data_IF_757632526465
#
_entry.id   IF_757632526465
#
_cell.length_a   1.000
_cell.length_b   1.000
_cell.length_c   1.000
_cell.angle_alpha   90.00
_cell.angle_beta   90.00
_cell.angle_gamma   90.00
#
_symmetry.space_group_name_H-M   'P 1'
#
loop_
_entity.id
_entity.type
_entity.pdbx_description
1 polymer ?
#
# COMPACT_ATOMS: atom_id res chain seq x y z
N UNK A 1 -2.80 7.94 -1.06
CA UNK A 1 -1.69 7.54 -0.08
C UNK A 1 -0.88 6.58 -0.03
N UNK A 2 -1.05 5.41 -1.21
CA UNK A 2 0.04 4.42 -1.23
C UNK A 2 1.21 4.84 -2.34
N UNK A 3 0.59 5.45 -2.84
CA UNK A 3 1.41 6.15 -4.27
C UNK A 3 2.38 7.28 -3.56
N UNK A 4 2.16 8.21 -3.08
CA UNK A 4 2.01 9.41 -2.22
C UNK A 4 3.71 8.44 -1.15
N UNK A 5 3.32 7.58 -0.50
CA UNK A 5 4.52 7.29 0.41
C UNK A 5 5.84 6.57 -0.39
N UNK A 6 5.29 6.32 -1.48
CA UNK A 6 6.62 5.43 -2.72
C UNK A 6 7.35 6.73 -2.97
N UNK A 7 6.65 7.94 -3.44
CA UNK A 7 7.40 8.69 -3.80
C UNK A 7 8.09 9.55 -3.10
N UNK A 8 7.18 9.68 -1.36
CA UNK A 8 8.21 10.22 -0.75
C UNK A 8 9.25 9.42 -0.42
N UNK A 9 9.52 8.09 -0.36
CA UNK A 9 10.67 7.02 -0.21
C UNK A 9 11.72 7.27 -1.28
N UNK A 10 11.32 7.48 -2.83
CA UNK A 10 12.09 7.83 -3.91
C UNK A 10 13.17 8.87 -3.27
N UNK A 11 12.17 10.25 -3.18
CA UNK A 11 12.82 11.38 -2.94
C UNK A 11 13.60 11.02 -1.68
N UNK A 12 13.23 10.67 -0.10
CA UNK A 12 14.10 10.64 0.56
C UNK A 12 15.78 9.43 0.48
N UNK A 13 15.52 8.51 -0.48
CA UNK A 13 16.19 7.55 -0.68
C UNK A 13 17.13 8.11 -1.54
N UNK A 14 16.81 8.76 -2.90
CA UNK A 14 17.48 9.29 -4.21
C UNK A 14 16.69 10.62 -3.94
N UNK A 15 17.48 11.93 -3.34
CA UNK A 15 17.21 12.77 -3.32
C UNK A 15 17.64 13.65 -4.87
N UNK A 16 18.59 13.27 -5.48
CA UNK A 16 18.82 13.65 -7.02
C UNK A 16 17.99 13.28 -7.69
N UNK A 17 16.76 12.67 -7.94
CA UNK A 17 15.65 12.32 -8.74
C UNK A 17 15.28 13.73 -9.02
N UNK A 18 14.61 14.51 -7.88
CA UNK A 18 14.11 15.97 -7.82
C UNK A 18 14.68 16.55 -9.14
N UNK A 19 16.17 16.59 -8.62
CA UNK A 19 16.70 17.31 -9.87
C UNK A 19 16.91 17.14 -11.07
N UNK A 20 16.93 15.64 -11.36
CA UNK A 20 16.66 15.11 -12.81
C UNK A 20 15.43 15.08 -13.28
N UNK A 21 14.13 15.30 -12.63
CA UNK A 21 13.09 15.53 -13.08
C UNK A 21 12.85 16.81 -13.45
N UNK A 22 13.85 17.91 -12.55
CA UNK A 22 13.76 19.83 -13.38
C UNK A 22 14.87 19.62 -14.43
N UNK A 23 15.37 18.59 -14.95
CA UNK A 23 16.53 18.87 -15.94
C UNK A 23 17.67 19.55 -15.10
N UNK A 24 18.01 19.52 -13.79
CA UNK A 24 18.86 20.38 -13.29
C UNK A 24 20.53 19.24 -13.02
N UNK A 25 21.25 19.52 -12.44
CA UNK A 25 22.18 18.33 -11.90
C UNK A 25 22.04 17.86 -10.68
N UNK A 26 21.84 16.57 -10.70
CA UNK A 26 21.64 15.48 -9.69
C UNK A 26 22.68 15.92 -8.29
N UNK A 27 24.01 16.22 -8.33
CA UNK A 27 24.22 16.66 -7.17
C UNK A 27 24.52 17.64 -6.47
N UNK A 28 23.07 18.47 -6.95
CA UNK A 28 22.35 19.75 -5.78
C UNK A 28 21.68 18.84 -4.82
N UNK A 29 21.24 17.88 -5.09
CA UNK A 29 20.38 17.24 -4.03
C UNK A 29 21.58 17.17 -2.81
N UNK A 30 22.83 16.87 -2.49
CA UNK A 30 23.86 17.05 -1.60
C UNK A 30 23.71 18.02 -0.63
N UNK A 31 22.99 19.29 -1.38
CA UNK A 31 22.86 20.68 -0.68
C UNK A 31 21.40 20.61 0.14
N UNK A 32 20.72 19.60 -0.19
CA UNK A 32 19.24 19.40 0.58
C UNK A 32 18.98 18.36 1.70
N UNK A 33 18.03 18.77 2.83
CA UNK A 33 17.88 17.64 3.34
C UNK A 33 16.25 17.72 3.02
N UNK A 34 15.73 16.43 2.68
CA UNK A 34 14.72 16.48 2.42
C UNK A 34 13.41 15.72 3.26
N UNK A 35 12.45 16.62 3.56
CA UNK A 35 11.36 15.99 4.92
C UNK A 35 10.23 16.31 4.69
N UNK A 36 9.44 15.31 4.97
CA UNK A 36 7.71 16.12 4.86
C UNK A 36 7.72 17.28 6.42
N UNK A 37 7.39 18.54 6.69
CA UNK A 37 6.57 19.56 7.05
C UNK A 37 5.45 19.11 7.83
N UNK A 38 5.08 19.11 9.14
CA UNK A 38 4.02 19.55 9.74
C UNK A 38 3.86 21.42 9.99
N UNK A 39 2.98 21.24 8.87
CA UNK A 39 1.98 23.24 8.79
C UNK A 39 0.81 22.71 10.22
N UNK A 40 1.28 23.19 11.05
CA UNK A 40 0.32 23.22 12.32
C UNK A 40 -1.27 24.04 12.36
N UNK A 41 -1.25 25.33 11.53
CA UNK A 41 -2.00 26.04 11.59
C UNK A 41 -2.74 25.66 10.11
N UNK A 42 -2.57 24.78 9.38
CA UNK A 42 -3.59 23.81 8.89
C UNK A 42 -3.89 22.64 9.02
N UNK A 43 -3.43 22.08 10.41
CA UNK A 43 -3.46 21.13 10.95
C UNK A 43 -3.49 19.63 9.91
N UNK A 44 -2.14 20.12 8.85
CA UNK A 44 -1.58 19.35 7.72
C UNK A 44 -0.45 18.76 8.13
N UNK A 45 0.24 17.85 6.85
CA UNK A 45 1.04 17.70 6.65
C UNK A 45 1.24 17.85 5.26
N UNK A 46 2.88 18.77 4.46
CA UNK A 46 2.97 18.58 3.46
C UNK A 46 3.75 16.98 2.99
N UNK A 47 3.71 16.78 1.92
CA UNK A 47 3.93 15.89 0.94
C UNK A 47 5.69 15.83 1.00
N UNK A 48 6.49 16.63 0.18
CA UNK A 48 7.67 16.36 0.94
C UNK A 48 8.66 18.17 0.64
N UNK A 49 9.31 18.38 1.39
CA UNK A 49 10.00 19.87 1.29
C UNK A 49 11.55 19.37 1.17
N UNK A 50 12.48 19.87 0.25
CA UNK A 50 13.41 19.60 0.24
C UNK A 50 14.27 21.36 0.45
N UNK A 51 14.56 21.30 1.84
CA UNK A 51 15.07 22.57 2.48
C UNK A 51 16.69 22.38 2.20
N UNK A 52 17.30 23.40 1.63
CA UNK A 52 18.52 24.20 1.71
C UNK A 52 19.13 23.97 2.91
N UNK A 53 20.76 23.32 2.77
CA UNK A 53 21.81 23.40 3.24
C UNK A 53 22.54 24.31 4.39
N UNK A 54 22.87 25.89 3.42
CA UNK A 54 23.19 26.76 3.16
C UNK A 54 22.59 27.79 3.32
N UNK A 55 22.66 28.96 2.81
CA UNK A 55 22.23 30.28 3.09
C UNK A 55 22.16 30.63 1.29
N UNK A 56 20.75 31.05 1.13
CA UNK A 56 20.97 31.13 -0.45
C UNK A 56 20.06 30.57 -1.62
N UNK A 57 20.03 29.38 -1.01
CA UNK A 57 19.83 28.19 -1.78
C UNK A 57 18.23 28.36 -1.90
N UNK A 58 17.51 28.19 -2.73
CA UNK A 58 15.67 28.15 -2.87
C UNK A 58 15.05 26.74 -1.82
N UNK A 59 14.07 27.04 -0.96
CA UNK A 59 13.28 25.91 -0.55
C UNK A 59 12.67 25.09 -1.90
N UNK A 60 12.29 23.99 -1.96
CA UNK A 60 11.29 22.96 -3.15
C UNK A 60 10.97 22.35 -1.88
N UNK A 61 9.56 22.81 -2.42
CA UNK A 61 8.16 22.33 -2.27
C UNK A 61 7.73 21.23 -3.36
N UNK A 62 7.20 19.91 -2.86
CA UNK A 62 6.90 18.69 -3.79
C UNK A 62 6.21 18.17 -3.62
N UNK A 63 4.44 18.04 -4.47
CA UNK A 63 4.00 17.17 -4.44
C UNK A 63 3.57 16.31 -5.83
N UNK A 64 3.45 15.30 -5.35
CA UNK A 64 2.96 13.73 -6.77
C UNK A 64 1.38 13.82 -6.36
N UNK A 65 0.59 13.63 -7.61
CA UNK A 65 -0.30 13.42 -7.53
C UNK A 65 -1.14 12.47 -8.86
N UNK A 66 -1.70 11.32 -8.41
CA UNK A 66 -2.10 10.24 -9.04
C UNK A 66 -3.43 10.60 -9.46
N UNK A 67 -4.66 11.65 -9.13
CA UNK A 67 -5.63 11.44 -9.27
C UNK A 67 -6.23 13.28 -9.47
N UNK A 68 -6.67 13.62 -10.59
CA UNK A 68 -7.86 14.88 -10.68
C UNK A 68 -7.83 15.28 -9.14
N UNK A 69 -7.64 16.35 -9.17
CA UNK A 69 -8.03 17.24 -7.36
C UNK A 69 -7.99 19.09 -8.08
N UNK A 70 -9.13 19.41 -8.16
CA UNK A 70 -9.06 21.08 -8.32
C UNK A 70 -8.50 21.80 -7.65
N UNK A 71 -8.53 21.21 -6.28
CA UNK A 71 -8.28 22.40 -5.30
C UNK A 71 -6.53 22.32 -4.79
N UNK A 72 -5.65 21.43 -5.67
CA UNK A 72 -4.29 20.98 -5.44
C UNK A 72 -3.78 21.93 -5.52
N UNK A 73 -3.58 23.18 -6.53
CA UNK A 73 -2.96 24.23 -6.65
C UNK A 73 -2.93 25.51 -5.05
N UNK A 74 -4.17 25.45 -5.09
CA UNK A 74 -4.89 26.28 -4.03
C UNK A 74 -4.25 26.04 -2.60
N UNK A 75 -3.98 24.90 -2.27
CA UNK A 75 -3.75 24.13 -1.19
C UNK A 75 -2.44 23.86 -0.89
N UNK A 76 -1.40 24.01 -1.91
CA UNK A 76 0.28 23.81 -2.40
C UNK A 76 0.42 25.39 -1.58
N UNK A 77 -0.20 25.89 -2.76
CA UNK A 77 0.60 27.85 -2.29
C UNK A 77 -0.18 28.24 -0.89
N UNK A 78 -1.41 27.54 -0.17
CA UNK A 78 -1.60 28.16 1.21
C UNK A 78 -0.26 27.55 1.81
N UNK A 79 0.06 26.34 1.56
CA UNK A 79 0.71 25.49 2.34
C UNK A 79 2.38 26.31 1.82
N UNK A 80 2.98 26.56 1.04
CA UNK A 80 4.13 27.09 0.63
C UNK A 80 4.46 28.71 1.60
N UNK A 81 3.47 29.34 1.53
CA UNK A 81 2.73 30.94 2.32
C UNK A 81 2.97 30.69 3.54
N UNK A 82 2.21 29.65 4.06
CA UNK A 82 1.90 29.41 5.57
C UNK A 82 3.49 28.88 6.19
N UNK A 83 4.28 27.91 5.89
CA UNK A 83 5.30 27.76 5.80
C UNK A 83 6.52 29.27 6.00
N UNK A 84 6.34 29.71 4.60
CA UNK A 84 7.53 30.75 4.61
C UNK A 84 7.14 31.91 5.29
N UNK A 85 6.00 31.83 5.88
CA UNK A 85 5.51 32.94 6.96
C UNK A 85 5.71 32.81 8.21
N UNK A 86 6.03 31.44 8.80
CA UNK A 86 5.90 30.70 10.15
C UNK A 86 7.60 30.75 10.47
N UNK A 87 8.36 30.63 9.52
CA UNK A 87 9.90 30.25 9.34
C UNK A 87 10.27 31.78 9.15
N UNK A 88 9.72 32.51 8.37
CA UNK A 88 9.91 34.31 8.43
C UNK A 88 11.14 34.04 7.06
N UNK A 89 11.05 33.31 6.05
CA UNK A 89 12.33 33.00 5.11
C UNK A 89 12.16 33.87 4.51
N UNK A 90 13.76 34.32 3.61
CA UNK A 90 14.51 35.66 3.48
C UNK A 90 14.85 35.02 1.39
N UNK A 91 15.32 33.89 0.90
CA UNK A 91 15.28 33.46 -0.11
C UNK A 91 14.72 32.77 -0.64
N UNK A 92 14.97 32.17 -1.85
CA UNK A 92 13.63 31.74 -3.11
C UNK A 92 13.61 30.70 -2.78
N UNK A 93 12.65 30.48 -3.49
CA UNK A 93 11.22 28.87 -3.02
C UNK A 93 10.63 28.28 -4.47
N UNK A 94 10.30 27.70 -4.53
CA UNK A 94 10.05 26.88 -5.66
C UNK A 94 9.05 25.96 -5.17
N UNK A 95 7.76 25.29 -5.62
CA UNK A 95 6.58 24.87 -6.02
C UNK A 95 6.71 23.45 -7.17
N UNK A 96 6.98 22.27 -6.93
CA UNK A 96 6.77 21.56 -8.07
C UNK A 96 5.38 20.47 -7.82
N UNK A 97 5.01 20.51 -8.33
CA UNK A 97 3.91 19.59 -8.76
C UNK A 97 4.39 18.28 -9.81
N UNK A 98 4.31 17.46 -9.87
CA UNK A 98 4.31 16.20 -10.62
C UNK A 98 3.12 15.13 -10.36
N UNK A 99 2.61 15.16 -11.89
CA UNK A 99 1.19 14.45 -12.47
C UNK A 99 1.58 13.25 -12.95
N UNK A 100 0.75 12.04 -12.15
CA UNK A 100 1.00 10.92 -12.81
C UNK A 100 1.13 11.00 -15.09
N UNK A 101 -0.03 11.83 -15.45
CA UNK A 101 -0.23 11.98 -16.59
C UNK A 101 -0.89 13.51 -16.68
N UNK A 102 -0.58 13.90 -17.95
CA UNK A 102 -1.29 15.21 -17.96
C UNK A 102 -2.72 15.43 -18.32
N UNK A 103 -3.16 14.35 -18.34
CA UNK A 103 -4.92 13.78 -18.50
C UNK A 103 -5.44 14.26 -17.01
N UNK A 104 -5.05 14.24 -16.00
CA UNK A 104 -5.41 14.31 -14.19
C UNK A 104 -4.51 15.65 -13.96
N UNK A 105 -3.58 16.67 -14.85
CA UNK A 105 -3.86 17.77 -14.56
C UNK A 105 -4.92 19.07 -14.37
N UNK A 106 -5.25 19.46 -13.50
CA UNK A 106 -6.62 20.51 -13.68
C UNK A 106 -6.39 21.95 -14.42
N UNK A 107 -5.04 22.45 -14.42
CA UNK A 107 -4.55 23.74 -14.99
C UNK A 107 -4.40 24.32 -13.45
N UNK A 108 -3.18 24.97 -13.76
CA UNK A 108 -2.75 26.13 -12.74
C UNK A 108 -3.62 27.15 -12.91
N UNK A 109 -4.36 27.51 -11.78
CA UNK A 109 -5.24 29.16 -12.15
C UNK A 109 -4.60 29.85 -11.92
N UNK A 110 -5.25 31.20 -13.40
CA UNK A 110 -4.72 32.26 -13.39
C UNK A 110 -4.25 33.54 -12.45
N UNK A 111 -4.59 33.09 -10.88
CA UNK A 111 -3.97 33.52 -10.01
C UNK A 111 -2.59 33.65 -9.88
N UNK A 112 -1.61 32.36 -10.53
CA UNK A 112 -1.05 32.11 -9.92
C UNK A 112 -0.01 31.98 -11.33
N UNK A 113 0.23 32.69 -12.33
CA UNK A 113 0.64 33.33 -13.71
C UNK A 113 1.81 34.04 -13.48
N UNK A 114 1.75 34.67 -12.47
CA UNK A 114 2.88 35.41 -11.91
C UNK A 114 4.31 34.32 -11.80
N UNK A 115 4.23 33.50 -10.48
CA UNK A 115 4.58 32.19 -10.11
C UNK A 115 5.09 31.50 -11.44
N UNK A 116 4.39 31.09 -11.84
CA UNK A 116 4.84 30.11 -13.36
C UNK A 116 5.45 30.93 -13.85
N UNK A 117 5.34 32.27 -14.64
CA UNK A 117 6.12 33.11 -15.41
C UNK A 117 7.60 32.94 -14.97
N UNK A 118 7.71 33.28 -13.48
CA UNK A 118 8.61 33.40 -13.07
C UNK A 118 9.78 32.36 -12.67
N UNK A 119 9.19 31.27 -12.94
CA UNK A 119 9.64 30.00 -12.73
C UNK A 119 9.52 29.67 -10.97
N UNK A 120 8.79 30.20 -10.06
CA UNK A 120 8.45 29.32 -8.81
C UNK A 120 7.90 28.75 -8.35
N UNK A 121 6.36 28.61 -9.52
CA UNK A 121 5.44 27.41 -10.17
C UNK A 121 5.73 26.47 -10.92
N UNK A 122 6.12 25.13 -11.00
CA UNK A 122 6.17 24.08 -11.86
C UNK A 122 5.41 23.20 -11.94
N UNK A 123 4.60 22.70 -13.08
CA UNK A 123 4.09 21.64 -13.48
C UNK A 123 4.35 20.93 -13.88
N UNK A 124 5.06 19.51 -14.06
CA UNK A 124 5.62 18.58 -14.67
C UNK A 124 4.92 17.36 -14.85
N UNK A 125 5.21 15.81 -15.80
CA UNK A 125 4.38 15.04 -16.05
C UNK A 125 5.07 14.09 -16.36
N UNK A 126 5.27 13.02 -15.10
CA UNK A 126 5.66 11.58 -14.83
C UNK A 126 5.82 10.75 -16.25
N UNK A 127 4.74 10.60 -16.60
CA UNK A 127 5.02 9.96 -18.06
C UNK A 127 5.37 10.68 -19.22
N UNK A 128 5.62 11.98 -19.12
CA UNK A 128 6.67 12.65 -20.34
C UNK A 128 8.17 12.67 -20.01
N UNK A 129 8.56 11.78 -18.61
CA UNK A 129 9.61 12.33 -18.10
C UNK A 129 10.94 10.99 -19.49
N UNK A 130 11.92 12.11 -20.02
CA UNK A 130 12.76 11.44 -20.78
C UNK A 130 13.83 10.16 -20.98
N UNK A 131 13.18 8.75 -21.31
CA UNK A 131 14.31 7.48 -21.60
C UNK A 131 16.00 7.86 -21.10
N UNK A 132 16.24 7.43 -20.00
CA UNK A 132 17.56 7.32 -19.72
C UNK A 132 17.73 5.99 -18.83
N UNK A 133 18.76 5.24 -19.71
CA UNK A 133 18.89 4.00 -19.32
C UNK A 133 19.65 4.28 -18.26
N UNK A 134 20.05 5.32 -17.61
CA UNK A 134 21.30 4.82 -16.66
C UNK A 134 20.83 5.55 -15.14
N UNK A 135 19.72 5.97 -15.09
CA UNK A 135 19.31 6.60 -13.91
C UNK A 135 17.96 5.97 -13.37
N UNK A 136 18.49 5.55 -11.87
CA UNK A 136 17.48 4.76 -11.28
C UNK A 136 16.56 5.80 -10.97
N UNK A 137 16.70 6.97 -10.12
CA UNK A 137 15.25 7.49 -10.09
C UNK A 137 14.37 7.83 -11.09
N UNK A 138 14.63 8.20 -12.09
CA UNK A 138 13.88 8.50 -13.11
C UNK A 138 13.43 7.15 -13.46
N UNK A 139 14.38 6.25 -13.30
CA UNK A 139 13.85 4.26 -13.98
C UNK A 139 12.76 4.15 -12.95
N UNK A 140 12.55 4.19 -11.46
CA UNK A 140 11.68 4.16 -10.72
C UNK A 140 10.62 4.91 -10.77
N UNK A 141 10.36 5.88 -11.13
CA UNK A 141 9.64 7.20 -11.64
C UNK A 141 8.76 6.13 -12.88
N UNK A 142 9.72 5.93 -13.46
CA UNK A 142 9.08 5.54 -14.82
C UNK A 142 8.12 4.04 -14.61
N UNK A 143 8.98 3.39 -13.69
CA UNK A 143 8.09 2.17 -13.59
C UNK A 143 6.72 2.57 -13.33
N UNK A 144 6.38 3.32 -12.23
CA UNK A 144 5.26 3.48 -11.31
C UNK A 144 4.20 3.87 -12.66
N UNK A 145 4.29 4.90 -13.74
CA UNK A 145 3.52 5.65 -14.97
C UNK A 145 3.98 4.79 -15.71
N UNK A 146 4.85 3.94 -16.38
CA UNK A 146 4.58 3.05 -17.59
C UNK A 146 3.31 2.18 -17.78
N UNK A 147 3.16 1.98 -18.85
CA UNK A 147 2.34 0.36 -19.17
C UNK A 147 3.12 -0.83 -18.67
N UNK A 148 2.16 -1.60 -18.79
CA UNK A 148 2.59 -3.18 -17.76
C UNK A 148 3.67 -3.72 -18.72
N UNK A 149 3.22 -3.91 -19.86
CA UNK A 149 4.15 -4.32 -21.28
C UNK A 149 5.87 -3.56 -20.82
N UNK A 150 6.23 -2.60 -20.61
CA UNK A 150 7.19 -2.25 -20.31
C UNK A 150 8.04 -2.48 -18.81
N UNK A 151 7.21 -3.05 -17.79
CA UNK A 151 7.91 -3.23 -16.83
C UNK A 151 8.69 -4.18 -16.75
N UNK A 152 8.98 -4.91 -17.49
CA UNK A 152 9.94 -6.24 -17.20
C UNK A 152 11.31 -5.43 -17.81
N UNK A 153 11.35 -4.90 -19.05
CA UNK A 153 12.21 -4.34 -19.57
C UNK A 153 13.24 -3.21 -18.12
N UNK A 154 12.15 -2.47 -17.50
CA UNK A 154 12.37 -1.58 -16.57
C UNK A 154 12.69 -2.51 -15.78
N UNK A 155 12.39 -3.06 -15.35
CA UNK A 155 12.75 -4.39 -13.62
C UNK A 155 14.55 -4.53 -14.42
N UNK A 156 14.69 -4.91 -15.34
CA UNK A 156 16.41 -5.43 -15.54
C UNK A 156 17.12 -4.09 -15.41
N UNK A 157 16.89 -3.21 -16.13
CA UNK A 157 17.57 -1.66 -16.21
C UNK A 157 17.57 -1.15 -14.54
N UNK A 158 16.87 -1.70 -14.14
CA UNK A 158 16.80 -0.58 -12.42
C UNK A 158 17.50 -1.78 -11.53
N UNK A 159 17.23 -3.19 -11.91
CA UNK A 159 18.58 -4.21 -11.35
C UNK A 159 19.96 -3.78 -11.50
N UNK A 160 20.17 -3.21 -12.80
CA UNK A 160 21.60 -2.98 -13.46
C UNK A 160 21.96 -1.80 -12.47
N UNK A 161 21.36 -0.76 -12.89
CA UNK A 161 21.76 0.88 -12.44
C UNK A 161 21.63 0.13 -10.77
N UNK A 162 21.16 -0.24 -9.40
CA UNK A 162 20.54 -0.73 -8.55
C UNK A 162 22.61 -1.53 -7.80
N UNK A 163 22.67 -2.22 -8.76
CA UNK A 163 24.21 -2.95 -8.41
C UNK A 163 25.21 -1.89 -8.68
N UNK A 164 25.43 -0.51 -9.38
CA UNK A 164 26.12 0.15 -9.67
C UNK A 164 26.42 1.22 -8.67
N UNK A 165 25.39 1.25 -7.62
CA UNK A 165 25.18 2.00 -6.70
C UNK A 165 25.91 1.35 -5.34
N UNK A 166 26.73 2.60 -4.26
CA UNK A 166 27.61 1.51 -3.27
C UNK A 166 26.25 0.68 -2.61
N UNK A 167 26.86 -0.54 -1.80
CA UNK A 167 26.20 -1.27 -1.10
C UNK A 167 25.01 -0.62 -0.53
N UNK A 168 25.61 0.24 0.45
CA UNK A 168 24.60 0.85 1.28
C UNK A 168 22.71 1.70 0.52
N UNK A 169 23.03 2.00 -0.39
CA UNK A 169 22.15 2.68 -1.30
C UNK A 169 21.40 1.47 -2.33
N UNK A 170 22.37 0.25 -2.67
CA UNK A 170 21.60 -0.26 -3.60
C UNK A 170 20.89 -1.23 -2.54
N UNK A 171 20.51 -1.94 -1.83
CA UNK A 171 19.80 -2.42 -0.67
C UNK A 171 18.23 -1.66 -0.65
N UNK A 172 18.57 -0.27 -0.54
CA UNK A 172 18.04 1.07 0.07
C UNK A 172 16.73 1.10 -1.52
N UNK A 173 17.53 1.00 -2.93
CA UNK A 173 16.85 0.98 -4.19
C UNK A 173 16.28 -0.09 -4.82
N UNK A 174 16.87 -1.36 -4.38
CA UNK A 174 16.12 -2.53 -4.61
C UNK A 174 14.53 -2.77 -3.95
N UNK A 175 15.18 -2.14 -2.52
CA UNK A 175 13.37 -2.25 -1.78
C UNK A 175 12.57 -1.10 -2.37
N UNK A 176 12.86 -0.31 -3.21
CA UNK A 176 12.47 0.81 -3.76
C UNK A 176 11.40 0.19 -5.01
N UNK A 177 12.16 -1.17 -5.72
CA UNK A 177 12.06 -1.55 -6.75
C UNK A 177 10.61 -2.24 -6.62
N UNK A 178 10.94 -3.12 -5.32
CA UNK A 178 9.63 -3.97 -4.67
C UNK A 178 8.65 -3.30 -4.48
N UNK A 179 8.76 -1.82 -3.58
CA UNK A 179 7.52 -1.27 -3.38
C UNK A 179 6.78 -0.98 -4.70
N UNK A 180 7.52 -0.60 -5.63
CA UNK A 180 6.59 -0.09 -6.59
C UNK A 180 6.26 -0.67 -7.57
N UNK A 181 6.82 -2.43 -7.75
CA UNK A 181 5.99 -3.55 -8.55
C UNK A 181 5.09 -3.86 -7.35
N UNK A 182 5.26 -4.03 -6.15
CA UNK A 182 3.62 -4.03 -5.67
C UNK A 182 2.60 -3.16 -5.77
N UNK A 183 2.97 -1.82 -5.72
CA UNK A 183 2.12 -0.82 -6.17
C UNK A 183 1.48 -0.84 -7.49
N UNK A 184 2.25 -1.68 -8.61
CA UNK A 184 2.25 -1.47 -9.66
C UNK A 184 1.05 -2.88 -10.16
N UNK A 185 1.32 -3.67 -9.00
CA UNK A 185 0.47 -4.78 -9.23
C UNK A 185 0.01 -4.98 -8.18
N UNK A 186 -1.65 -4.53 -7.69
CA UNK A 186 -1.79 -4.40 -6.33
C UNK A 186 -3.03 -6.05 -6.18
N UNK A 187 -3.63 -6.57 -7.51
CA UNK A 187 -4.08 -7.72 -7.06
C UNK A 187 -3.23 -9.16 -7.24
N UNK A 188 -2.01 -8.72 -7.32
CA UNK A 188 -0.80 -9.63 -7.87
C UNK A 188 0.02 -10.06 -6.62
N UNK A 189 0.01 -11.57 -6.07
CA UNK A 189 0.38 -11.64 -5.05
C UNK A 189 2.04 -12.06 -5.01
N UNK A 190 2.93 -11.73 -3.89
CA UNK A 190 4.57 -11.52 -3.83
C UNK A 190 4.93 -12.47 -4.87
N UNK A 191 4.19 -13.73 -4.55
CA UNK A 191 5.53 -14.86 -5.24
C UNK A 191 5.30 -15.23 -6.91
N UNK A 192 4.15 -14.43 -7.10
CA UNK A 192 4.08 -14.51 -8.81
C UNK A 192 5.15 -12.83 -9.46
N UNK A 193 5.05 -11.84 -8.94
CA UNK A 193 5.40 -10.83 -8.99
C UNK A 193 7.04 -11.25 -8.95
N UNK A 194 7.88 -11.92 -7.83
CA UNK A 194 8.85 -12.56 -8.03
C UNK A 194 9.04 -13.36 -9.03
N UNK A 195 8.44 -14.60 -9.29
CA UNK A 195 8.64 -15.59 -10.65
C UNK A 195 8.45 -14.69 -11.52
N UNK A 196 7.52 -14.26 -11.94
CA UNK A 196 6.91 -12.58 -13.12
C UNK A 196 8.53 -12.12 -13.56
N UNK A 197 9.35 -11.35 -12.89
CA UNK A 197 10.56 -10.26 -12.78
C UNK A 197 11.44 -11.30 -12.56
N UNK A 198 11.80 -12.04 -12.12
CA UNK A 198 13.14 -13.23 -11.76
C UNK A 198 13.84 -12.52 -10.49
N UNK A 199 13.08 -11.79 -9.48
CA UNK A 199 13.94 -11.12 -8.58
C UNK A 199 14.14 -12.10 -7.47
N UNK A 200 15.60 -12.60 -7.42
CA UNK A 200 16.49 -13.61 -6.67
C UNK A 200 16.68 -12.91 -5.15
N UNK A 201 17.15 -11.44 -5.31
CA UNK A 201 17.93 -10.98 -4.36
C UNK A 201 17.37 -9.86 -3.32
N UNK A 202 15.70 -10.11 -3.43
CA UNK A 202 14.35 -9.41 -2.98
C UNK A 202 14.29 -10.35 -1.53
N UNK A 203 14.92 -11.29 -1.23
CA UNK A 203 14.66 -12.24 -0.04
C UNK A 203 15.33 -11.53 1.15
N UNK A 204 15.92 -10.23 0.97
CA UNK A 204 17.15 -9.81 1.84
C UNK A 204 16.35 -8.40 2.22
N UNK A 205 15.50 -7.95 1.43
CA UNK A 205 15.11 -6.64 2.14
C UNK A 205 14.55 -6.46 3.08
N UNK A 206 14.54 -5.49 3.69
CA UNK A 206 13.45 -5.49 5.16
C UNK A 206 11.96 -4.73 5.03
N UNK A 207 11.62 -4.69 3.57
CA UNK A 207 10.30 -4.58 3.02
C UNK A 207 9.27 -6.00 2.52
N UNK A 208 10.23 -6.91 1.94
CA UNK A 208 10.56 -8.19 1.75
C UNK A 208 9.99 -9.04 3.60
N UNK A 209 10.40 -8.60 4.43
CA UNK A 209 10.68 -9.40 5.36
C UNK A 209 9.57 -8.88 6.26
N UNK A 210 8.73 -7.58 6.07
CA UNK A 210 7.78 -7.03 6.82
C UNK A 210 6.64 -7.87 6.38
N UNK A 211 6.54 -7.88 4.78
CA UNK A 211 5.31 -8.35 4.37
C UNK A 211 4.92 -9.80 4.37
N UNK A 212 6.51 -10.25 4.30
CA UNK A 212 6.34 -12.05 4.59
C UNK A 212 5.55 -12.29 6.08
N UNK A 213 6.21 -11.42 7.35
CA UNK A 213 5.99 -11.44 8.71
C UNK A 213 4.49 -11.32 8.91
N UNK A 214 3.82 -10.16 7.93
CA UNK A 214 2.46 -9.91 8.17
C UNK A 214 1.91 -10.72 7.72
N UNK A 215 1.98 -11.19 6.36
CA UNK A 215 1.01 -12.84 5.85
C UNK A 215 1.39 -13.82 6.71
N UNK A 216 2.10 -13.92 7.63
CA UNK A 216 2.15 -15.21 8.00
C UNK A 216 1.63 -15.20 9.61
N UNK A 217 1.80 -13.71 10.08
CA UNK A 217 0.51 -13.61 11.31
C UNK A 217 -0.69 -13.75 10.78
N UNK A 218 -1.07 -12.98 9.99
CA UNK A 218 -2.42 -13.15 9.70
C UNK A 218 -3.09 -14.50 9.06
N UNK A 219 -2.06 -15.09 7.96
CA UNK A 219 -2.47 -16.69 7.89
C UNK A 219 -2.92 -17.59 9.64
N UNK A 220 -1.45 -17.57 10.57
CA UNK A 220 -1.81 -17.91 11.65
C UNK A 220 -2.83 -17.58 12.39
N UNK A 221 -3.74 -16.44 12.26
CA UNK A 221 -4.37 -16.10 13.12
C UNK A 221 -5.68 -16.95 12.34
N UNK A 222 -5.68 -16.71 11.34
CA UNK A 222 -6.83 -17.42 10.49
C UNK A 222 -6.81 -18.61 10.95
N UNK A 223 -5.91 -19.37 10.83
CA UNK A 223 -5.76 -20.79 10.67
C UNK A 223 -6.66 -21.36 11.79
N UNK A 224 -5.85 -20.44 13.01
CA UNK A 224 -6.15 -20.61 14.47
C UNK A 224 -7.97 -20.30 14.58
N UNK A 225 -8.52 -19.64 14.58
CA UNK A 225 -9.80 -19.27 14.43
C UNK A 225 -10.47 -20.06 13.42
N UNK A 226 -10.35 -20.49 12.09
CA UNK A 226 -10.73 -21.86 11.38
C UNK A 226 -10.55 -22.98 12.10
N UNK A 227 -9.68 -23.34 12.44
CA UNK A 227 -9.41 -24.71 13.69
C UNK A 227 -9.90 -24.82 14.48
N UNK A 228 -10.50 -23.68 15.36
CA UNK A 228 -11.15 -23.62 16.47
C UNK A 228 -12.67 -23.84 16.41
N UNK A 229 -13.13 -22.85 15.48
CA UNK A 229 -14.64 -23.44 14.92
C UNK A 229 -14.62 -24.86 14.47
N UNK A 230 -13.89 -25.38 13.12
CA UNK A 230 -13.98 -26.45 12.82
C UNK A 230 -14.13 -27.48 14.28
N UNK A 231 -13.00 -27.24 15.19
CA UNK A 231 -12.95 -28.06 16.47
C UNK A 231 -14.15 -28.15 16.91
N UNK A 232 -14.79 -26.97 17.14
CA UNK A 232 -15.92 -27.05 18.24
C UNK A 232 -17.30 -27.45 17.44
N UNK A 233 -17.49 -27.33 16.29
CA UNK A 233 -18.47 -28.02 15.51
C UNK A 233 -18.16 -29.42 15.45
N UNK A 234 -17.09 -30.12 15.23
CA UNK A 234 -16.79 -31.56 15.59
C UNK A 234 -17.27 -32.05 16.64
N UNK A 235 -16.87 -31.15 18.15
CA UNK A 235 -16.39 -31.90 19.42
C UNK A 235 -18.40 -31.93 19.71
N UNK A 236 -18.96 -30.65 19.00
CA UNK A 236 -20.47 -30.82 19.17
C UNK A 236 -21.13 -32.14 18.50
N UNK A 237 -20.47 -31.94 17.11
CA UNK A 237 -20.98 -32.99 16.41
C UNK A 237 -21.33 -34.23 17.23
N UNK A 238 -19.66 -34.91 18.16
CA UNK A 238 -19.69 -36.09 18.38
C UNK A 238 -20.80 -36.35 19.47
N UNK A 239 -20.61 -35.15 20.21
CA UNK A 239 -21.34 -35.26 21.54
C UNK A 239 -23.01 -35.28 21.82
N UNK A 240 -23.48 -34.74 20.36
CA UNK A 240 -24.70 -34.87 20.08
C UNK A 240 -25.25 -36.00 19.70
N UNK A 241 -24.40 -37.20 18.71
CA UNK A 241 -24.75 -38.13 18.02
C UNK A 241 -24.58 -39.06 19.11
N UNK A 242 -23.57 -39.18 20.12
CA UNK A 242 -23.34 -39.64 21.36
C UNK A 242 -24.53 -40.02 21.98
N UNK A 243 -25.43 -39.07 22.63
CA UNK A 243 -26.63 -38.50 23.24
C UNK A 243 -27.80 -39.24 22.65
N UNK A 244 -27.83 -38.75 21.00
CA UNK A 244 -29.21 -39.17 20.15
C UNK A 244 -29.01 -40.69 19.84
N UNK A 245 -28.10 -41.35 19.89
CA UNK A 245 -27.97 -43.04 19.37
C UNK A 245 -28.10 -43.76 21.13
N UNK A 246 -27.64 -42.47 21.93
CA UNK A 246 -28.08 -43.60 23.51
C UNK A 246 -29.90 -43.42 23.89
N UNK A 247 -30.02 -42.45 23.42
CA UNK A 247 -31.82 -42.03 23.58
C UNK A 247 -32.15 -42.53 22.31
N UNK A 248 -32.33 -42.64 21.03
CA UNK A 248 -32.73 -43.65 19.96
C UNK A 248 -32.19 -44.44 19.18
N UNK A 249 -31.91 -45.77 20.27
CA UNK A 249 -30.68 -46.46 19.49
C UNK A 249 -30.86 -47.29 17.82
N UNK A 250 -32.52 -47.14 17.54
CA UNK A 250 -32.96 -47.64 16.44
C UNK A 250 -32.88 -46.46 15.04
N UNK A 251 -32.04 -45.67 15.35
CA UNK A 251 -32.24 -44.41 14.42
C UNK A 251 -31.21 -44.15 14.29
N UNK A 252 -30.28 -45.05 14.38
CA UNK A 252 -28.20 -44.50 14.50
C UNK A 252 -28.17 -44.02 13.59
N UNK A 253 -28.48 -44.38 11.96
CA UNK A 253 -27.99 -44.28 10.55
C UNK A 253 -28.51 -42.88 10.24
N UNK A 254 -29.98 -42.61 10.27
CA UNK A 254 -30.76 -41.73 10.24
C UNK A 254 -30.15 -40.34 11.37
N UNK A 255 -29.68 -40.87 12.57
CA UNK A 255 -29.07 -39.19 13.47
C UNK A 255 -27.60 -39.03 12.96
N UNK A 256 -26.76 -40.22 12.18
CA UNK A 256 -25.80 -39.16 11.50
C UNK A 256 -25.88 -38.52 9.98
N UNK A 257 -26.70 -38.09 9.45
CA UNK A 257 -27.23 -37.54 8.17
C UNK A 257 -27.82 -36.35 9.09
N UNK A 258 -28.50 -36.37 9.80
CA UNK A 258 -28.60 -35.22 10.64
C UNK A 258 -28.05 -34.44 10.82
N UNK A 259 -27.59 -35.03 12.04
CA UNK A 259 -26.04 -34.20 12.80
C UNK A 259 -24.92 -33.59 12.22
N UNK A 260 -24.83 -34.11 10.80
CA UNK A 260 -23.30 -33.78 10.13
C UNK A 260 -23.79 -32.45 9.10
N UNK A 261 -24.95 -32.36 9.45
CA UNK A 261 -25.74 -31.35 8.53
C UNK A 261 -25.68 -29.90 9.40
N UNK A 262 -25.80 -29.78 10.42
CA UNK A 262 -26.14 -28.59 11.46
C UNK A 262 -25.32 -28.15 11.67
N UNK A 263 -25.98 -26.48 11.93
CA UNK A 263 -24.70 -25.83 12.37
C UNK A 263 -24.11 -25.80 13.58
N UNK A 264 -23.38 -25.11 14.71
CA UNK A 264 -22.85 -24.86 15.31
C UNK A 264 -23.62 -24.57 16.77
N UNK A 265 -24.79 -23.50 16.15
CA UNK A 265 -25.54 -23.22 17.19
C UNK A 265 -26.91 -24.18 17.12
N UNK A 266 -27.57 -24.81 16.18
CA UNK A 266 -28.44 -25.92 16.26
C UNK A 266 -27.48 -27.30 17.04
N UNK A 267 -26.40 -27.81 16.77
CA UNK A 267 -25.90 -28.67 17.93
C UNK A 267 -25.75 -28.45 19.49
N UNK A 268 -25.34 -27.30 19.58
CA UNK A 268 -25.41 -26.58 20.96
C UNK A 268 -26.92 -26.31 21.49
N UNK A 269 -28.16 -25.79 20.35
CA UNK A 269 -29.58 -25.94 20.95
C UNK A 269 -30.20 -27.04 21.17
N UNK A 270 -29.45 -28.47 20.28
CA UNK A 270 -30.17 -29.60 20.31
C UNK A 270 -29.78 -30.23 22.02
N UNK A 271 -28.26 -29.57 22.49
CA UNK A 271 -27.98 -30.35 23.38
C UNK A 271 -28.66 -29.65 24.89
N UNK A 272 -29.11 -28.65 24.86
CA UNK A 272 -29.91 -28.02 25.78
C UNK A 272 -31.56 -28.73 25.95
N UNK A 273 -31.92 -29.42 24.62
CA UNK A 273 -33.31 -30.02 24.64
C UNK A 273 -33.33 -31.54 25.04
N UNK A 274 -31.83 -31.98 24.80
CA UNK A 274 -31.97 -33.14 24.56
C UNK A 274 -32.50 -34.37 25.50
N UNK A 275 -32.65 -33.82 26.82
CA UNK A 275 -33.39 -34.58 27.86
C UNK A 275 -35.09 -34.91 27.33
N UNK A 276 -35.40 -33.62 27.01
CA UNK A 276 -36.89 -33.26 26.71
C UNK A 276 -37.79 -33.80 25.61
N UNK A 277 -36.83 -34.51 24.70
CA UNK A 277 -37.24 -35.24 23.87
C UNK A 277 -37.82 -36.34 23.96
N UNK A 278 -39.27 -36.40 23.86
CA UNK A 278 -39.92 -37.89 23.90
C UNK A 278 -40.13 -38.71 23.29
N UNK A 279 -39.75 -38.33 22.05
CA UNK A 279 -39.68 -39.49 20.55
C UNK A 279 -38.70 -38.99 19.27
N UNK A 280 -39.31 -39.82 18.41
CA UNK A 280 -38.27 -39.16 16.86
C UNK A 280 -38.80 -38.28 16.73
N UNK A 281 -40.17 -38.28 16.71
CA UNK A 281 -41.21 -37.24 16.04
C UNK A 281 -40.76 -35.92 16.50
N UNK A 282 -40.58 -36.02 18.20
CA UNK A 282 -40.27 -34.59 18.74
C UNK A 282 -38.77 -34.03 18.32
N UNK A 283 -38.09 -34.68 17.89
CA UNK A 283 -36.75 -34.42 17.13
C UNK A 283 -36.38 -33.75 15.75
N UNK A 284 -37.75 -34.00 15.09
CA UNK A 284 -37.97 -33.87 14.05
C UNK A 284 -38.29 -32.51 13.77
N UNK A 285 -39.53 -32.35 14.83
CA UNK A 285 -40.38 -31.39 15.46
C UNK A 285 -39.37 -30.38 15.35
N UNK A 286 -38.75 -30.61 16.52
CA UNK A 286 -37.91 -29.10 16.63
C UNK A 286 -36.38 -28.88 15.13
N UNK A 287 -36.03 -29.57 14.51
CA UNK A 287 -35.58 -29.93 13.44
C UNK A 287 -35.82 -28.86 12.53
N UNK A 288 -37.30 -28.95 12.26
CA UNK A 288 -37.70 -28.06 11.42
C UNK A 288 -38.14 -26.42 11.56
N UNK A 289 -38.09 -26.34 12.70
CA UNK A 289 -38.11 -24.87 13.49
C UNK A 289 -36.89 -24.45 13.38
N UNK A 290 -35.71 -24.93 13.52
CA UNK A 290 -34.43 -24.11 13.62
C UNK A 290 -33.53 -24.13 12.47
N UNK A 291 -34.09 -25.11 11.11
CA UNK A 291 -33.51 -25.05 9.92
C UNK A 291 -34.42 -24.27 8.80
N UNK A 292 -35.50 -22.97 9.25
CA UNK A 292 -35.18 -21.87 8.78
C UNK A 292 -34.15 -20.50 8.76
#
# INVERSE_FOLDING_TARGET
MRTDSLFYKIFQTLPGTLFELLGDNTQLAQNYTFKAIELKELAKRTDGVFLPKGDGDPIYFVEVQFQKDEDLYYRLMQEVFVYLGQNRWRHGWQAVVFWAKRSLDTGIPRCYDAEVQTGYLHSLYLDETPETSDSIGLGLVRLVVEPQANVQHRVRQLERCARALPVAQQRNAIELVEQALVYKFPERPWRELEAMFGLTEWKQTRFYREVKAEGHQEGHQEGHQEGHQEGRIAEAQILVMRLLKKRFPEKTEEINNVVQGLSLSNLEGLTDIIFELNSWEDLLSWLSQVDQ
#
